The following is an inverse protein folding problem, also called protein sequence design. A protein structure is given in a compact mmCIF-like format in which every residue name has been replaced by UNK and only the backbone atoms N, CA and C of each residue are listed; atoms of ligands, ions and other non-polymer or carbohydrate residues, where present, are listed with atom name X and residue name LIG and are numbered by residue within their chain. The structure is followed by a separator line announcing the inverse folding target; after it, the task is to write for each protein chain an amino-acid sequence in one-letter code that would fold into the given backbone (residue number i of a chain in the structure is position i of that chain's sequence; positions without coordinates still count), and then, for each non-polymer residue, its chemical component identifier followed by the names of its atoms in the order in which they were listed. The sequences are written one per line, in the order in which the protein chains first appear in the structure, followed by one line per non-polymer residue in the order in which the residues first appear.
data_IF_135348526966
#
_entry.id   IF_135348526966
#
_cell.length_a   1.000
_cell.length_b   1.000
_cell.length_c   1.000
_cell.angle_alpha   90.00
_cell.angle_beta   90.00
_cell.angle_gamma   90.00
#
_symmetry.space_group_name_H-M   'P 1'
#
loop_
_entity.id
_entity.type
_entity.pdbx_description
1 polymer ?
#
# COMPACT_ATOMS: atom_id res chain seq x y z
N UNK A 1 5.12 9.63 2.22
CA UNK A 1 5.76 8.85 2.75
C UNK A 1 6.30 9.14 4.44
N UNK A 2 6.66 7.71 5.06
CA UNK A 2 7.68 7.83 6.49
C UNK A 2 8.71 8.35 6.18
N UNK A 3 9.57 9.51 6.05
CA UNK A 3 10.52 9.38 6.07
C UNK A 3 11.42 10.71 6.55
N UNK A 4 12.70 10.57 6.92
CA UNK A 4 13.53 11.35 8.25
C UNK A 4 14.76 12.26 7.23
N UNK A 5 14.93 13.52 7.39
CA UNK A 5 15.84 14.14 6.96
C UNK A 5 17.20 14.79 7.49
N UNK A 6 18.21 14.75 6.91
CA UNK A 6 19.07 15.75 8.41
C UNK A 6 18.81 16.33 7.64
N UNK A 7 18.06 17.92 8.83
CA UNK A 7 18.29 19.02 8.53
C UNK A 7 19.50 20.27 7.44
N UNK A 8 20.33 19.30 7.80
CA UNK A 8 21.48 20.06 6.81
C UNK A 8 21.37 20.06 5.13
N UNK A 9 21.19 18.43 5.01
CA UNK A 9 20.97 18.29 3.74
C UNK A 9 19.55 18.72 3.14
N UNK A 10 18.66 19.00 4.14
CA UNK A 10 17.18 19.91 3.27
C UNK A 10 17.37 20.86 3.05
N UNK A 11 18.30 21.69 4.43
CA UNK A 11 18.35 23.40 3.30
C UNK A 11 19.71 23.44 2.46
N UNK A 12 20.15 22.57 2.10
CA UNK A 12 21.75 22.61 1.19
C UNK A 12 20.51 22.14 0.23
N UNK A 13 19.89 21.55 -0.17
CA UNK A 13 18.82 21.45 -1.45
C UNK A 13 17.65 22.68 -1.64
N UNK A 14 17.54 23.28 -0.50
CA UNK A 14 16.34 24.54 -0.67
C UNK A 14 15.35 23.99 0.00
N UNK A 15 15.21 23.05 0.41
CA UNK A 15 13.90 22.55 0.97
C UNK A 15 12.92 21.86 0.38
N UNK A 16 11.46 21.45 0.60
CA UNK A 16 10.10 21.69 -0.16
C UNK A 16 9.65 22.87 -1.03
N UNK A 17 9.48 22.84 -2.30
CA UNK A 17 9.34 23.41 -3.32
C UNK A 17 7.87 23.97 -3.33
N UNK A 18 7.20 24.47 -2.34
CA UNK A 18 6.20 25.13 -1.77
C UNK A 18 5.03 25.69 -3.15
N UNK A 19 5.68 25.50 -4.67
CA UNK A 19 4.47 26.01 -6.00
C UNK A 19 4.28 24.80 -6.00
N UNK A 20 4.50 23.65 -5.74
CA UNK A 20 4.15 22.04 -6.00
C UNK A 20 3.22 21.88 -5.27
N UNK A 21 1.95 21.21 -5.41
CA UNK A 21 0.99 21.07 -4.85
C UNK A 21 0.68 19.17 -3.97
N UNK A 22 1.48 18.53 -5.30
CA UNK A 22 1.43 16.89 -4.92
C UNK A 22 2.35 15.97 -5.24
N UNK A 23 3.13 17.00 -5.76
CA UNK A 23 4.96 16.19 -5.76
C UNK A 23 5.97 16.47 -5.36
N UNK A 24 5.60 17.43 -4.35
CA UNK A 24 6.73 18.17 -3.33
C UNK A 24 7.76 17.16 -2.56
N UNK A 25 7.56 16.58 -1.78
CA UNK A 25 8.14 15.13 -1.63
C UNK A 25 9.03 14.48 -2.51
N UNK A 26 8.62 14.13 -3.92
CA UNK A 26 9.15 13.45 -5.40
C UNK A 26 10.19 14.54 -5.46
N UNK A 27 9.89 16.01 -5.98
CA UNK A 27 10.66 17.32 -6.33
C UNK A 27 12.05 17.11 -5.44
N UNK A 28 11.79 17.20 -3.94
CA UNK A 28 12.83 17.00 -2.59
C UNK A 28 13.59 15.76 -3.00
N UNK A 29 13.23 14.42 -3.13
CA UNK A 29 14.06 13.35 -3.09
C UNK A 29 15.26 13.36 -4.27
N UNK A 30 14.60 14.00 -5.57
CA UNK A 30 15.35 13.98 -7.25
C UNK A 30 16.38 14.82 -6.69
N UNK A 31 16.21 16.10 -5.85
CA UNK A 31 17.24 17.04 -5.60
C UNK A 31 18.27 16.27 -4.42
N UNK A 32 18.08 15.70 -3.98
CA UNK A 32 18.58 15.25 -2.54
C UNK A 32 19.48 14.07 -3.23
N UNK A 33 19.13 13.23 -4.42
CA UNK A 33 19.63 12.61 -5.30
C UNK A 33 20.73 13.32 -6.09
N UNK A 34 20.28 13.86 -6.74
CA UNK A 34 21.56 14.99 -7.48
C UNK A 34 22.71 15.55 -6.61
N UNK A 35 22.60 16.21 -5.55
CA UNK A 35 23.19 16.04 -4.72
C UNK A 35 24.02 15.05 -4.10
N UNK A 36 23.87 13.69 -4.58
CA UNK A 36 24.62 12.93 -3.80
C UNK A 36 24.40 12.50 -2.22
N UNK A 37 23.22 13.01 -2.12
CA UNK A 37 22.96 12.20 -0.55
C UNK A 37 22.33 10.94 -0.24
N UNK A 38 23.06 10.15 0.50
CA UNK A 38 22.84 8.82 0.82
C UNK A 38 21.37 8.23 1.47
N UNK A 39 20.91 7.34 0.83
CA UNK A 39 19.38 6.86 1.45
C UNK A 39 19.69 5.65 2.03
N UNK A 40 19.32 5.47 3.50
CA UNK A 40 18.73 4.57 4.27
C UNK A 40 17.50 3.76 3.85
N UNK A 41 17.16 2.79 3.36
CA UNK A 41 15.84 2.12 3.75
C UNK A 41 15.74 1.16 4.43
N UNK A 42 14.66 1.75 5.79
CA UNK A 42 14.08 0.87 6.81
C UNK A 42 13.01 -0.06 6.29
N UNK A 43 13.25 -1.31 6.74
CA UNK A 43 12.03 -1.94 6.11
C UNK A 43 11.08 -2.43 7.19
N UNK A 44 10.39 -1.85 6.94
CA UNK A 44 9.80 -1.68 8.46
C UNK A 44 8.47 -0.47 8.45
N UNK A 45 7.03 -1.11 8.57
CA UNK A 45 5.95 -0.48 8.17
C UNK A 45 6.14 0.67 9.70
N UNK A 46 6.13 1.83 9.17
CA UNK A 46 6.22 3.23 9.65
C UNK A 46 5.36 4.06 9.71
N UNK A 47 4.81 4.25 8.67
CA UNK A 47 3.56 4.55 8.45
C UNK A 47 2.16 4.07 7.87
N UNK A 48 1.16 4.35 8.15
CA UNK A 48 -0.17 4.23 6.79
C UNK A 48 -1.07 4.83 6.53
N UNK A 49 -1.07 4.70 5.38
CA UNK A 49 -1.82 6.08 4.45
C UNK A 49 -3.15 5.44 4.28
N UNK A 50 -4.32 6.43 4.79
CA UNK A 50 -5.56 6.80 5.23
C UNK A 50 -6.25 6.96 3.39
N UNK A 51 -6.91 6.03 3.02
CA UNK A 51 -7.79 6.66 1.44
C UNK A 51 -9.06 6.62 1.75
N UNK A 52 -9.63 7.74 2.00
CA UNK A 52 -11.19 8.45 1.62
C UNK A 52 -11.42 9.10 0.70
N UNK A 53 -12.83 9.23 0.33
CA UNK A 53 -13.06 9.95 -0.41
C UNK A 53 -13.12 11.82 0.05
N UNK A 54 -12.27 12.20 -0.75
CA UNK A 54 -11.43 13.73 -0.31
C UNK A 54 -10.11 13.70 0.05
N UNK A 55 -9.28 12.84 -0.17
CA UNK A 55 -8.36 12.91 -0.40
C UNK A 55 -7.40 13.56 -1.46
N UNK A 56 -6.51 14.62 -1.72
CA UNK A 56 -6.08 15.17 -2.82
C UNK A 56 -5.48 13.94 -3.93
N UNK A 57 -4.84 13.05 -3.34
CA UNK A 57 -4.57 12.05 -4.74
C UNK A 57 -5.77 11.14 -4.97
N UNK A 58 -7.01 11.30 -4.80
CA UNK A 58 -8.42 10.76 -4.99
C UNK A 58 -9.56 11.44 -5.57
N UNK A 59 -8.67 12.87 -6.00
CA UNK A 59 -9.29 14.14 -6.57
C UNK A 59 -9.04 14.34 -7.54
N UNK A 60 -8.12 13.26 -8.52
CA UNK A 60 -8.61 13.32 -9.84
C UNK A 60 -7.95 14.41 -10.82
N UNK A 61 -7.49 15.53 -10.06
CA UNK A 61 -6.75 16.89 -10.32
C UNK A 61 -5.80 16.91 -11.29
N UNK A 62 -5.95 17.75 -12.72
CA UNK A 62 -5.28 17.78 -13.77
C UNK A 62 -3.55 18.29 -13.16
N UNK A 63 -3.43 19.05 -12.18
CA UNK A 63 -2.17 19.81 -11.50
C UNK A 63 -1.52 18.83 -11.21
N UNK A 64 -2.05 17.45 -11.08
CA UNK A 64 -1.32 16.34 -10.13
C UNK A 64 -0.77 15.46 -11.23
N UNK A 65 -1.22 15.40 -12.87
CA UNK A 65 -0.68 14.93 -13.83
C UNK A 65 0.37 15.75 -14.24
N UNK A 66 0.08 17.02 -14.47
CA UNK A 66 1.24 18.09 -14.95
C UNK A 66 2.40 18.16 -14.23
N UNK A 67 2.75 18.20 -12.79
CA UNK A 67 3.59 17.43 -11.75
C UNK A 67 4.15 16.95 -11.69
N UNK A 68 3.29 15.01 -12.27
CA UNK A 68 3.71 14.04 -12.08
C UNK A 68 4.84 14.07 -13.83
N UNK A 69 4.64 14.92 -15.20
CA UNK A 69 5.30 14.56 -15.62
C UNK A 69 6.42 15.89 -16.02
N UNK A 70 6.34 17.42 -15.29
CA UNK A 70 7.41 17.79 -15.09
C UNK A 70 8.65 17.12 -14.55
N UNK A 71 7.89 16.22 -13.38
CA UNK A 71 8.96 15.28 -12.43
C UNK A 71 9.99 14.99 -13.76
N UNK A 72 8.98 13.96 -14.32
CA UNK A 72 9.40 12.77 -15.03
C UNK A 72 10.10 13.31 -16.15
N UNK A 73 10.14 14.77 -16.66
CA UNK A 73 10.72 15.40 -17.87
C UNK A 73 11.94 15.82 -17.06
N UNK A 74 12.52 16.38 -15.85
CA UNK A 74 13.30 17.18 -15.01
C UNK A 74 14.19 15.80 -14.72
N UNK A 75 13.59 15.00 -14.32
CA UNK A 75 14.86 13.68 -13.23
C UNK A 75 14.75 12.44 -14.05
N UNK A 76 13.46 12.24 -15.27
CA UNK A 76 13.49 10.79 -15.28
C UNK A 76 14.37 10.11 -16.55
N UNK A 77 14.99 10.98 -17.08
CA UNK A 77 16.16 10.75 -18.19
C UNK A 77 15.43 9.81 -19.15
N UNK A 78 14.39 9.96 -19.35
CA UNK A 78 13.23 8.76 -20.72
C UNK A 78 12.31 9.24 -21.31
N UNK A 79 12.27 9.42 -22.79
CA UNK A 79 11.49 10.67 -23.49
C UNK A 79 10.19 10.45 -23.00
N UNK A 80 10.23 8.52 -22.61
CA UNK A 80 8.22 8.99 -22.45
C UNK A 80 8.13 8.87 -20.91
N UNK A 81 6.67 9.02 -20.54
CA UNK A 81 6.42 9.20 -18.44
C UNK A 81 5.92 7.67 -18.56
N UNK A 82 7.13 6.82 -17.85
CA UNK A 82 6.79 5.52 -18.08
C UNK A 82 5.76 5.24 -16.49
N UNK A 83 5.62 6.63 -15.37
CA UNK A 83 5.23 6.81 -14.10
C UNK A 83 3.38 6.76 -14.12
N UNK A 84 3.26 7.48 -14.91
CA UNK A 84 2.18 8.29 -15.75
C UNK A 84 1.15 6.96 -16.14
N UNK A 85 1.28 5.99 -16.51
CA UNK A 85 -0.15 5.23 -16.98
C UNK A 85 0.07 4.18 -15.59
N UNK A 86 0.74 4.03 -14.99
CA UNK A 86 0.76 3.34 -13.45
C UNK A 86 -0.54 4.38 -12.36
N UNK A 87 -0.29 5.84 -12.08
CA UNK A 87 -0.60 6.02 -11.38
C UNK A 87 -2.32 6.98 -11.93
N UNK A 88 -2.34 6.70 -13.27
CA UNK A 88 -3.61 6.90 -13.64
C UNK A 88 -4.68 5.72 -13.70
N UNK A 89 -3.63 4.43 -13.92
CA UNK A 89 -4.65 3.20 -13.45
C UNK A 89 -4.92 3.38 -12.17
N UNK A 90 -4.09 3.48 -10.62
CA UNK A 90 -4.55 3.14 -9.73
C UNK A 90 -5.51 4.38 -9.38
N UNK A 91 -6.10 5.34 -9.93
CA UNK A 91 -7.39 6.46 -10.02
C UNK A 91 -8.38 6.21 -10.49
N UNK A 92 -8.26 5.36 -11.59
CA UNK A 92 -9.14 4.38 -11.92
C UNK A 92 -9.46 3.43 -11.29
N UNK A 93 -8.88 3.33 -10.62
CA UNK A 93 -9.17 1.65 -9.76
C UNK A 93 -9.80 2.49 -8.83
N UNK A 94 -9.32 3.53 -7.79
CA UNK A 94 -10.22 3.99 -6.83
C UNK A 94 -11.40 4.36 -7.47
N UNK A 95 -11.63 4.81 -8.63
CA UNK A 95 -12.78 5.70 -8.86
C UNK A 95 -14.12 4.62 -8.79
N UNK A 96 -15.25 5.43 -8.20
CA UNK A 96 -16.28 4.84 -8.10
C UNK A 96 -17.26 4.47 -9.23
N UNK A 97 -17.22 5.47 -9.94
CA UNK A 97 -17.78 6.03 -11.31
C UNK A 97 -17.05 6.39 -12.12
N UNK A 98 -16.98 5.60 -13.18
CA UNK A 98 -16.16 5.16 -14.73
C UNK A 98 -17.24 6.06 -15.63
N UNK A 99 -16.48 6.58 -16.46
CA UNK A 99 -17.19 6.90 -17.65
C UNK A 99 -16.90 5.79 -18.47
N UNK A 100 -17.26 5.63 -19.80
CA UNK A 100 -17.43 4.90 -21.13
C UNK A 100 -15.86 4.37 -21.37
N UNK A 101 -15.24 6.29 -21.65
CA UNK A 101 -13.87 5.95 -21.88
C UNK A 101 -12.71 5.68 -21.19
N UNK A 102 -13.24 5.94 -19.88
CA UNK A 102 -12.45 5.40 -18.82
C UNK A 102 -12.19 3.64 -18.36
N UNK A 103 -13.36 3.11 -18.30
CA UNK A 103 -13.47 1.87 -18.82
C UNK A 103 -12.81 1.54 -19.74
N UNK A 104 -12.56 1.68 -20.85
CA UNK A 104 -12.19 1.09 -21.97
C UNK A 104 -10.53 1.49 -21.56
N UNK A 105 -9.97 2.56 -21.11
CA UNK A 105 -8.39 2.50 -21.10
C UNK A 105 -7.71 1.77 -19.59
N UNK A 106 -9.35 1.76 -18.70
CA UNK A 106 -8.31 1.04 -17.43
C UNK A 106 -8.24 -0.45 -17.91
N UNK A 107 -9.42 -1.35 -18.82
CA UNK A 107 -9.11 -2.35 -19.49
C UNK A 107 -8.04 -2.89 -20.49
N UNK A 108 -7.40 -1.23 -21.15
CA UNK A 108 -6.14 -1.21 -21.71
C UNK A 108 -4.60 -1.70 -20.69
N UNK A 109 -4.94 -0.25 -19.90
CA UNK A 109 -3.66 -0.35 -18.96
C UNK A 109 -3.58 -1.97 -17.97
N UNK A 110 -4.89 -2.17 -17.82
CA UNK A 110 -4.78 -3.80 -17.25
C UNK A 110 -4.27 -4.57 -18.15
N UNK A 111 -4.60 -5.11 -19.13
CA UNK A 111 -3.93 -5.71 -20.34
C UNK A 111 -2.51 -5.56 -20.40
N UNK A 112 -1.94 -4.18 -20.35
CA UNK A 112 -0.35 -3.51 -20.49
C UNK A 112 0.27 -4.30 -19.01
N UNK A 113 0.00 -3.73 -18.49
CA UNK A 113 0.06 -4.66 -16.89
C UNK A 113 0.33 -6.23 -16.81
N UNK A 114 -0.72 -6.61 -17.27
CA UNK A 114 -0.65 -8.38 -16.99
C UNK A 114 0.62 -8.90 -17.97
N UNK A 115 0.29 -8.23 -19.03
CA UNK A 115 1.46 -8.67 -20.20
C UNK A 115 2.94 -7.96 -19.82
N UNK A 116 3.52 -6.73 -19.10
CA UNK A 116 4.60 -6.59 -18.56
C UNK A 116 5.14 -7.66 -17.66
N UNK A 117 3.88 -8.24 -16.94
CA UNK A 117 4.05 -8.86 -15.08
C UNK A 117 4.43 -10.73 -16.15
N UNK A 118 4.17 -10.71 -17.53
CA UNK A 118 4.31 -11.76 -17.77
C UNK A 118 5.83 -12.15 -18.74
N UNK A 119 6.22 -10.62 -19.08
CA UNK A 119 7.45 -10.42 -19.86
C UNK A 119 8.79 -10.82 -18.59
N UNK A 120 8.14 -9.94 -17.60
CA UNK A 120 9.93 -9.58 -16.67
C UNK A 120 9.59 -10.95 -15.78
N UNK A 121 9.35 -12.01 -16.01
CA UNK A 121 9.38 -13.45 -15.13
C UNK A 121 9.57 -12.84 -13.30
N UNK A 122 8.27 -12.54 -13.04
CA UNK A 122 8.22 -12.30 -11.84
C UNK A 122 8.70 -13.50 -10.56
N UNK A 123 9.92 -13.89 -10.20
CA UNK A 123 10.00 -13.79 -8.77
C UNK A 123 9.03 -13.04 -7.87
N UNK A 124 7.97 -13.62 -6.89
CA UNK A 124 7.17 -13.00 -5.98
C UNK A 124 8.00 -11.96 -5.32
N UNK A 125 8.01 -10.94 -5.41
CA UNK A 125 8.36 -9.52 -4.94
C UNK A 125 7.12 -9.26 -3.71
N UNK A 126 7.85 -9.99 -2.32
CA UNK A 126 6.80 -9.62 -1.30
C UNK A 126 7.04 -8.63 -0.14
N UNK A 127 5.83 -7.99 0.19
CA UNK A 127 6.26 -7.28 0.51
C UNK A 127 5.34 -7.41 2.33
N UNK A 128 6.11 -7.41 3.38
CA UNK A 128 5.63 -8.43 5.03
C UNK A 128 4.83 -9.82 4.69
N UNK A 129 5.15 -10.46 4.00
CA UNK A 129 4.07 -11.55 3.38
C UNK A 129 3.38 -11.77 2.13
N UNK A 130 3.49 -10.30 1.62
CA UNK A 130 1.80 -10.33 0.40
C UNK A 130 3.02 -9.77 -0.78
N UNK A 131 1.94 -11.24 -1.66
CA UNK A 131 2.11 -10.48 -3.07
C UNK A 131 2.37 -8.87 -3.56
N UNK A 132 3.13 -8.14 -3.75
CA UNK A 132 2.89 -6.87 -4.72
C UNK A 132 2.20 -6.69 -5.44
N UNK A 133 0.83 -5.89 -5.09
CA UNK A 133 -0.57 -5.68 -5.37
C UNK A 133 -1.39 -6.72 -5.13
N UNK A 134 -0.98 -7.88 -4.79
CA UNK A 134 -1.99 -8.99 -5.07
C UNK A 134 -2.36 -9.02 -3.31
N UNK A 135 -4.09 -9.98 -3.38
CA UNK A 135 -4.64 -10.61 -1.98
C UNK A 135 -3.45 -11.49 -1.95
N UNK A 136 -2.56 -12.42 -2.59
CA UNK A 136 -1.71 -13.43 -2.41
C UNK A 136 -0.84 -13.22 -1.11
N UNK A 137 -0.65 -14.13 -0.22
CA UNK A 137 0.17 -14.20 1.08
C UNK A 137 1.00 -15.48 0.57
N UNK A 138 2.36 -15.44 0.62
CA UNK A 138 3.36 -16.76 0.85
C UNK A 138 3.42 -16.79 2.75
N UNK A 139 3.60 -18.37 3.01
CA UNK A 139 4.22 -18.37 4.39
C UNK A 139 3.46 -17.74 5.52
N UNK A 140 3.64 -16.44 5.97
CA UNK A 140 2.83 -16.22 6.91
C UNK A 140 3.29 -14.26 6.72
N UNK A 141 1.85 -13.44 6.67
CA UNK A 141 1.91 -12.26 6.68
C UNK A 141 1.98 -11.77 7.64
N UNK A 142 1.99 -9.93 8.23
CA UNK A 142 2.35 -9.53 8.77
C UNK A 142 1.07 -8.21 8.28
N UNK A 143 0.72 -8.26 9.40
CA UNK A 143 -0.86 -7.09 9.79
C UNK A 143 -0.29 -6.38 10.54
N UNK A 144 -0.40 -4.80 10.18
CA UNK A 144 0.00 -3.69 11.30
C UNK A 144 -0.52 -2.47 10.79
N UNK A 145 -1.22 -1.73 11.40
CA UNK A 145 -2.29 -0.69 11.74
C UNK A 145 -2.53 -0.21 13.47
N UNK A 146 -2.63 1.02 13.04
CA UNK A 146 -2.89 2.22 14.15
C UNK A 146 -4.37 2.22 14.19
N UNK A 147 -4.95 2.18 15.77
CA UNK A 147 -6.14 2.37 15.60
C UNK A 147 -6.81 4.07 16.25
N UNK A 148 -7.34 4.70 15.64
CA UNK A 148 -7.82 5.99 15.24
C UNK A 148 -9.65 6.08 15.86
N UNK A 149 -9.91 5.11 15.73
CA UNK A 149 -11.56 5.25 16.00
C UNK A 149 -11.81 5.49 17.43
N UNK A 150 -12.73 6.32 17.41
CA UNK A 150 -13.67 6.68 19.15
C UNK A 150 -13.94 4.99 19.45
N UNK A 151 -14.71 4.35 19.04
CA UNK A 151 -15.21 3.25 19.88
C UNK A 151 -14.15 2.36 19.66
N UNK A 152 -13.84 1.34 20.80
CA UNK A 152 -13.20 0.45 20.82
C UNK A 152 -13.61 -0.66 19.95
N UNK A 153 -12.82 -1.57 19.29
CA UNK A 153 -12.44 -2.63 18.14
C UNK A 153 -13.21 -3.76 19.55
N UNK A 154 -13.74 -4.63 19.25
CA UNK A 154 -14.33 -5.52 20.12
C UNK A 154 -13.70 -7.00 19.18
N UNK A 155 -13.87 -6.69 18.32
CA UNK A 155 -13.83 -8.53 16.97
C UNK A 155 -12.94 -7.31 15.73
N UNK A 156 -12.34 -8.73 15.21
CA UNK A 156 -11.59 -8.70 13.92
C UNK A 156 -12.08 -9.91 13.39
N UNK A 157 -12.77 -9.09 12.22
CA UNK A 157 -13.04 -10.35 10.70
C UNK A 157 -12.05 -10.40 10.23
N UNK A 158 -11.55 -11.13 10.27
CA UNK A 158 -10.17 -11.89 8.89
C UNK A 158 -11.54 -12.60 7.77
N UNK A 159 -11.05 -12.62 6.58
CA UNK A 159 -11.81 -13.25 5.05
C UNK A 159 -10.51 -13.57 4.53
N UNK A 160 -10.76 -15.02 3.94
CA UNK A 160 -9.58 -15.52 3.61
C UNK A 160 -9.40 -17.55 2.51
N UNK A 161 -8.74 -17.63 1.59
CA UNK A 161 -8.46 -18.84 0.88
C UNK A 161 -7.03 -19.45 1.62
N UNK A 162 -7.42 -20.64 1.60
CA UNK A 162 -8.75 -21.57 1.58
C UNK A 162 -9.65 -21.79 2.97
N UNK A 163 -10.84 -21.66 2.76
CA UNK A 163 -12.04 -21.36 3.57
C UNK A 163 -12.58 -22.15 4.90
N UNK A 164 -12.09 -23.55 4.65
CA UNK A 164 -12.12 -24.80 5.90
C UNK A 164 -10.67 -24.89 6.22
N UNK A 165 -10.08 -24.24 6.40
CA UNK A 165 -8.66 -24.73 7.35
C UNK A 165 -8.47 -23.72 8.29
N UNK A 166 -7.17 -24.22 8.75
CA UNK A 166 -6.70 -24.12 10.31
C UNK A 166 -5.64 -22.63 9.80
N UNK A 167 -5.81 -21.98 10.69
CA UNK A 167 -4.26 -20.71 10.36
C UNK A 167 -4.17 -20.05 11.92
N UNK A 168 -3.05 -19.53 11.82
CA UNK A 168 -2.43 -19.99 13.16
C UNK A 168 -2.05 -18.45 12.95
N UNK A 169 -2.73 -17.44 14.01
CA UNK A 169 -2.48 -15.78 14.45
C UNK A 169 -1.51 -15.54 15.59
N UNK A 170 -0.43 -14.47 15.33
CA UNK A 170 -0.43 -14.27 17.05
C UNK A 170 0.33 -12.93 16.80
N UNK A 171 0.05 -12.44 17.55
CA UNK A 171 -0.51 -10.86 18.11
C UNK A 171 1.17 -10.60 18.55
N UNK A 172 1.55 -9.09 18.03
CA UNK A 172 2.65 -9.04 18.77
C UNK A 172 3.84 -9.22 19.08
N UNK A 173 3.87 -10.78 18.26
CA UNK A 173 4.97 -11.69 18.68
C UNK A 173 4.51 -12.84 19.83
N UNK A 174 3.35 -12.85 20.53
CA UNK A 174 2.70 -13.83 21.10
C UNK A 174 3.13 -15.13 20.36
N UNK A 175 2.82 -15.95 21.81
CA UNK A 175 2.67 -17.78 21.01
C UNK A 175 1.38 -17.78 20.22
N UNK A 176 1.65 -18.25 18.31
CA UNK A 176 0.76 -18.14 17.41
C UNK A 176 -0.55 -19.66 17.92
N UNK A 177 -1.81 -18.48 18.05
CA UNK A 177 -3.19 -19.36 18.81
C UNK A 177 -3.63 -20.22 17.21
N UNK A 178 -4.15 -21.34 17.38
CA UNK A 178 -5.27 -21.71 15.87
C UNK A 178 -6.59 -21.72 16.09
N UNK A 179 -6.68 -21.00 14.47
CA UNK A 179 -8.19 -20.21 14.85
C UNK A 179 -8.49 -21.63 12.78
N UNK A 180 -9.44 -21.63 13.23
CA UNK A 180 -10.59 -22.74 12.08
C UNK A 180 -10.83 -21.65 11.79
N UNK A 181 -10.97 -21.35 10.46
CA UNK A 181 -11.76 -20.50 9.50
C UNK A 181 -12.88 -21.60 8.76
N UNK A 182 -14.39 -20.71 9.05
CA UNK A 182 -15.19 -21.61 8.42
C UNK A 182 -16.00 -20.48 7.90
N UNK A 183 -16.04 -21.28 6.15
CA UNK A 183 -16.75 -20.61 4.90
C UNK A 183 -15.75 -19.23 4.84
N UNK A 184 -14.46 -19.43 5.38
CA UNK A 184 -13.41 -18.52 4.22
C UNK A 184 -13.57 -17.50 5.77
N UNK A 185 -13.92 -17.24 6.84
CA UNK A 185 -14.03 -16.24 8.03
C UNK A 185 -13.22 -16.81 9.06
N UNK A 186 -12.66 -16.15 9.49
CA UNK A 186 -12.37 -16.34 11.09
C UNK A 186 -12.76 -14.49 11.87
N UNK A 187 -13.29 -14.72 12.82
CA UNK A 187 -13.54 -14.10 14.14
C UNK A 187 -12.81 -14.08 15.42
N UNK A 188 -12.31 -13.06 15.90
CA UNK A 188 -11.28 -13.15 16.92
C UNK A 188 -11.99 -11.99 17.65
N UNK A 189 -12.41 -11.84 18.59
CA UNK A 189 -12.08 -10.90 20.35
C UNK A 189 -11.29 -10.69 20.30
N UNK A 190 -11.25 -9.40 20.27
CA UNK A 190 -10.26 -8.63 20.53
C UNK A 190 -10.43 -7.20 21.34
N UNK A 191 -9.70 -6.33 21.95
CA UNK A 191 -9.72 -5.09 22.46
C UNK A 191 -8.73 -4.15 22.28
N UNK A 192 -9.08 -3.46 20.89
CA UNK A 192 -8.09 -2.35 21.34
C UNK A 192 -8.85 -0.75 20.64
N UNK A 193 -8.70 0.15 22.24
CA UNK A 193 -9.00 1.43 22.20
C UNK A 193 -8.23 2.61 21.20
N UNK A 194 -8.61 3.66 20.58
CA UNK A 194 -8.04 5.04 20.35
C UNK A 194 -6.62 5.19 20.53
N UNK A 195 -5.45 5.11 20.06
CA UNK A 195 -4.52 5.13 19.89
C UNK A 195 -3.48 3.88 19.94
N UNK A 196 -4.41 2.63 19.68
CA UNK A 196 -3.74 1.19 19.79
C UNK A 196 -2.93 1.00 18.39
N UNK A 197 -1.77 0.42 18.69
CA UNK A 197 -1.20 -0.06 17.65
C UNK A 197 -1.88 -1.39 17.59
N UNK A 198 -2.26 -1.89 15.94
CA UNK A 198 -2.93 -3.12 16.18
C UNK A 198 -1.56 -3.97 15.00
N UNK A 199 -1.04 -4.85 15.86
CA UNK A 199 0.10 -6.04 15.20
C UNK A 199 0.04 -6.95 15.18
N UNK A 200 -0.42 -8.19 14.04
CA UNK A 200 -0.32 -9.73 14.42
C UNK A 200 0.25 -9.87 12.98
N UNK A 201 0.55 -11.36 13.26
CA UNK A 201 0.98 -12.29 12.27
C UNK A 201 -0.16 -13.38 11.84
N UNK A 202 -0.60 -13.91 10.32
CA UNK A 202 -1.26 -15.00 9.82
C UNK A 202 -0.31 -15.50 9.41
N UNK A 203 -0.33 -16.91 9.38
CA UNK A 203 0.07 -17.98 8.33
C UNK A 203 -1.32 -19.36 8.58
N UNK A 204 -0.55 -20.15 7.14
CA UNK A 204 -1.76 -21.60 6.97
C UNK A 204 -0.60 -22.41 6.75
N UNK A 205 -1.13 -22.98 7.91
CA UNK A 205 0.05 -24.47 8.17
C UNK A 205 -0.27 -25.50 7.43
N UNK A 206 -1.52 -25.63 6.49
CA UNK A 206 -1.86 -26.40 5.12
C UNK A 206 -1.61 -25.84 4.00
N UNK A 207 -1.16 -24.56 3.87
CA UNK A 207 -0.98 -24.40 2.30
C UNK A 207 0.35 -23.11 2.29
N UNK A 208 1.36 -23.42 1.72
CA UNK A 208 2.70 -22.37 1.79
C UNK A 208 2.06 -20.86 0.71
N UNK A 209 0.81 -21.49 0.11
CA UNK A 209 0.25 -19.89 -0.25
C UNK A 209 -1.28 -19.80 -0.07
N UNK A 210 -1.86 -18.85 0.07
CA UNK A 210 -3.05 -18.50 0.80
C UNK A 210 -3.64 -16.98 0.52
N UNK A 211 -4.98 -16.84 0.27
CA UNK A 211 -5.63 -15.61 -0.05
C UNK A 211 -5.65 -14.82 1.23
N UNK A 212 -5.73 -13.32 1.59
CA UNK A 212 -6.62 -12.89 2.47
C UNK A 212 -7.52 -11.83 1.67
N UNK A 213 -8.36 -11.58 1.52
CA UNK A 213 -8.88 -10.37 0.60
C UNK A 213 -9.73 -9.64 1.72
N UNK A 214 -9.87 -9.68 2.81
CA UNK A 214 -10.59 -8.72 3.70
C UNK A 214 -10.50 -9.01 5.08
N UNK A 215 -9.85 -7.54 5.38
CA UNK A 215 -9.62 -7.18 7.12
C UNK A 215 -11.07 -6.12 7.54
N UNK A 216 -11.68 -6.11 8.22
CA UNK A 216 -12.82 -5.86 9.02
C UNK A 216 -12.57 -6.15 10.54
N UNK A 217 -13.42 -4.79 11.21
CA UNK A 217 -13.47 -4.44 12.70
C UNK A 217 -14.85 -4.48 12.82
N UNK A 218 -15.49 -4.93 13.98
CA UNK A 218 -16.81 -4.87 15.29
C UNK A 218 -16.30 -3.79 16.27
N UNK A 219 -17.28 -2.70 15.89
CA UNK A 219 -17.07 -1.57 17.03
C UNK A 219 -17.99 -1.60 18.00
N UNK A 220 -17.81 -1.36 19.28
CA UNK A 220 -18.41 -1.20 20.24
C UNK A 220 -19.52 -0.03 20.37
#
# INVERSE_FOLDING_TARGET
PACFVRRKAYEEVGGVDSSLIYTMDWDLWCRLAREEKRFLRVNEPMAAVRYYQGTKTLSGDKTRYEEIWRIQRIYGGFKIPTAWPGFYWFDLACKDKKTFSEKVFFSLLQGARLLKKKIEGSKPDLIYGFQRWEKKVFGACMIQFPWYGEKAVREIILKMRPGETTYLISFAGSRPEAFIAKRGEIRMPVYFEKGSIVNFSVSCPSSPAWELYKLSCELG
#
